data_IF_881690491598
#
_entry.id   IF_881690491598
#
_cell.length_a   1.000
_cell.length_b   1.000
_cell.length_c   1.000
_cell.angle_alpha   90.00
_cell.angle_beta   90.00
_cell.angle_gamma   90.00
#
_symmetry.space_group_name_H-M   'P 1'
#
loop_
_entity.id
_entity.type
_entity.pdbx_description
1 polymer ?
#
# COMPACT_ATOMS: atom_id res chain seq x y z
N UNK A 1 9.22 40.84 -38.42
CA UNK A 1 10.56 41.35 -39.80
C UNK A 1 10.29 40.04 -40.64
N UNK A 2 10.12 39.70 -41.52
CA UNK A 2 10.15 38.50 -42.59
C UNK A 2 11.19 38.15 -43.19
N UNK A 3 11.08 36.64 -44.03
CA UNK A 3 11.26 36.93 -45.30
C UNK A 3 10.57 36.06 -45.93
N UNK A 4 9.31 36.31 -47.02
CA UNK A 4 9.69 37.19 -48.59
C UNK A 4 10.61 36.31 -49.77
N UNK A 5 9.64 35.98 -50.10
CA UNK A 5 10.28 35.47 -51.77
C UNK A 5 8.75 35.11 -52.09
N UNK A 6 7.86 35.63 -53.30
CA UNK A 6 8.08 35.87 -54.25
C UNK A 6 7.50 34.64 -55.39
N UNK A 7 6.11 35.28 -55.90
CA UNK A 7 5.55 34.31 -56.84
C UNK A 7 6.57 34.82 -58.62
N UNK A 8 5.79 33.91 -59.51
CA UNK A 8 4.87 34.41 -60.65
C UNK A 8 4.16 33.58 -61.67
N UNK A 9 2.45 34.12 -61.43
CA UNK A 9 1.57 33.82 -63.06
C UNK A 9 2.74 34.45 -64.39
N UNK A 10 1.95 34.79 -65.32
CA UNK A 10 0.67 33.47 -65.89
C UNK A 10 1.00 33.02 -67.26
N UNK A 11 0.50 32.40 -68.05
CA UNK A 11 -1.05 32.87 -69.37
C UNK A 11 -0.99 31.85 -70.01
N UNK A 12 -2.21 31.54 -70.75
CA UNK A 12 -2.68 30.88 -71.71
C UNK A 12 -2.24 31.52 -73.08
N UNK A 13 -2.42 31.02 -74.59
CA UNK A 13 -3.54 30.42 -75.02
C UNK A 13 -3.88 29.39 -75.74
N UNK A 14 -5.38 29.26 -76.64
CA UNK A 14 -5.38 27.97 -77.34
C UNK A 14 -4.61 28.22 -79.02
N UNK A 15 -4.69 27.52 -79.72
CA UNK A 15 -5.83 27.77 -81.04
C UNK A 15 -6.58 26.47 -81.92
N UNK A 16 -7.73 26.50 -81.97
CA UNK A 16 -8.32 25.86 -83.06
C UNK A 16 -7.84 25.59 -84.13
N UNK A 17 -7.37 24.42 -85.07
CA UNK A 17 -7.55 25.00 -86.98
C UNK A 17 -8.67 23.63 -87.07
N UNK A 18 -9.99 24.20 -88.24
CA UNK A 18 -10.32 23.01 -88.96
C UNK A 18 -9.93 23.71 -89.80
N UNK A 19 -10.65 22.56 -91.92
CA UNK A 19 -10.75 22.72 -92.76
C UNK A 19 -10.19 21.57 -93.38
N UNK A 20 -11.08 21.02 -94.29
CA UNK A 20 -11.80 21.06 -94.85
C UNK A 20 -11.83 19.69 -96.23
N UNK A 21 -13.69 19.92 -96.69
CA UNK A 21 -13.60 19.30 -97.71
C UNK A 21 -13.54 18.11 -98.13
N UNK A 22 -14.90 17.42 -98.69
CA UNK A 22 -15.63 15.88 -99.56
C UNK A 22 -15.27 16.34 -101.23
N UNK A 23 -15.42 15.59 -102.07
CA UNK A 23 -16.49 14.53 -101.94
C UNK A 23 -16.48 12.71 -102.39
N UNK A 24 -17.56 12.18 -102.32
CA UNK A 24 -18.15 11.26 -102.82
C UNK A 24 -17.59 10.59 -104.17
N UNK A 25 -18.04 9.47 -104.64
CA UNK A 25 -18.67 9.00 -106.13
C UNK A 25 -19.73 7.85 -105.99
N UNK A 26 -21.25 7.84 -106.07
CA UNK A 26 -22.47 7.23 -106.02
C UNK A 26 -22.13 5.55 -106.15
N UNK A 27 -22.62 4.73 -105.81
CA UNK A 27 -23.11 3.41 -106.60
C UNK A 27 -23.07 3.24 -108.41
N UNK A 28 -23.15 2.33 -109.40
CA UNK A 28 -24.49 0.75 -108.49
C UNK A 28 -23.72 -0.56 -108.17
N UNK A 29 -24.98 -1.26 -108.09
CA UNK A 29 -25.12 -2.69 -108.52
C UNK A 29 -25.57 -3.53 -107.68
N UNK A 30 -26.95 -4.15 -107.39
CA UNK A 30 -27.07 -5.40 -106.88
C UNK A 30 -26.95 -6.92 -107.73
N UNK A 31 -26.39 -7.71 -107.02
CA UNK A 31 -26.18 -8.93 -107.47
C UNK A 31 -26.60 -9.92 -106.02
N UNK A 32 -27.70 -10.44 -105.42
CA UNK A 32 -27.65 -11.33 -104.72
C UNK A 32 -27.46 -12.85 -105.32
N UNK A 33 -26.45 -13.70 -105.23
CA UNK A 33 -25.74 -14.86 -105.53
C UNK A 33 -25.26 -15.45 -104.62
N UNK A 34 -26.01 -16.37 -103.01
CA UNK A 34 -25.64 -17.31 -102.36
C UNK A 34 -25.04 -18.86 -103.22
N UNK A 35 -24.23 -19.07 -102.62
CA UNK A 35 -24.43 -20.45 -101.62
C UNK A 35 -23.75 -20.63 -100.64
N UNK A 36 -24.09 -21.73 -99.95
CA UNK A 36 -24.20 -22.53 -98.74
C UNK A 36 -22.94 -23.12 -98.32
N UNK A 37 -22.68 -22.81 -97.55
CA UNK A 37 -21.42 -23.58 -97.13
C UNK A 37 -20.82 -22.83 -95.23
N UNK A 38 -21.38 -21.92 -94.99
CA UNK A 38 -20.72 -20.91 -93.73
C UNK A 38 -21.57 -20.79 -92.55
N UNK A 39 -22.46 -21.85 -92.43
CA UNK A 39 -23.35 -22.38 -91.27
C UNK A 39 -22.79 -22.58 -90.03
N UNK A 40 -21.84 -23.61 -90.06
CA UNK A 40 -21.34 -23.90 -89.34
C UNK A 40 -19.78 -23.33 -88.22
N UNK A 41 -19.45 -22.89 -89.52
CA UNK A 41 -17.99 -21.81 -88.90
C UNK A 41 -18.70 -20.92 -88.35
N UNK A 42 -20.01 -20.15 -88.41
CA UNK A 42 -20.66 -18.59 -88.49
C UNK A 42 -20.91 -19.10 -86.82
N UNK A 43 -21.69 -20.44 -86.86
CA UNK A 43 -22.10 -20.89 -85.38
C UNK A 43 -21.02 -20.63 -83.94
N UNK A 44 -19.66 -21.47 -84.95
CA UNK A 44 -18.76 -21.55 -83.96
C UNK A 44 -17.78 -20.18 -83.44
N UNK A 45 -18.06 -19.46 -84.22
CA UNK A 45 -17.40 -18.11 -84.18
C UNK A 45 -18.54 -17.46 -83.41
N UNK A 46 -19.67 -17.44 -82.70
CA UNK A 46 -20.60 -16.55 -82.15
C UNK A 46 -20.71 -17.62 -80.45
N UNK A 47 -20.19 -18.81 -80.83
CA UNK A 47 -19.69 -19.37 -79.39
C UNK A 47 -19.08 -19.06 -79.01
N UNK A 48 -17.71 -18.82 -79.43
CA UNK A 48 -16.49 -18.27 -78.79
C UNK A 48 -16.86 -16.87 -78.79
N UNK A 49 -17.48 -16.38 -78.97
CA UNK A 49 -17.40 -14.43 -79.37
C UNK A 49 -18.47 -14.96 -78.01
N UNK A 50 -19.54 -15.55 -77.89
CA UNK A 50 -19.73 -15.75 -76.17
C UNK A 50 -19.40 -16.22 -74.94
N UNK A 51 -18.51 -17.27 -74.97
CA UNK A 51 -17.29 -17.40 -74.37
C UNK A 51 -16.68 -16.39 -73.73
N UNK A 52 -16.28 -15.44 -74.44
CA UNK A 52 -15.30 -14.33 -74.36
C UNK A 52 -15.61 -13.15 -73.84
N UNK A 53 -17.22 -13.10 -74.16
CA UNK A 53 -17.99 -11.89 -73.52
C UNK A 53 -18.26 -12.45 -71.83
N UNK A 54 -18.83 -13.78 -71.74
CA UNK A 54 -18.63 -14.13 -70.47
C UNK A 54 -17.45 -14.12 -69.70
N UNK A 55 -15.99 -14.61 -70.34
CA UNK A 55 -14.66 -14.14 -69.51
C UNK A 55 -14.36 -13.03 -69.39
N UNK A 56 -14.69 -11.84 -70.06
CA UNK A 56 -14.91 -10.80 -70.14
C UNK A 56 -15.74 -10.22 -68.70
N UNK A 57 -17.09 -10.67 -68.61
CA UNK A 57 -18.04 -10.34 -67.57
C UNK A 57 -17.53 -10.92 -66.26
N UNK A 58 -17.10 -12.01 -66.36
CA UNK A 58 -16.34 -12.92 -65.20
C UNK A 58 -14.81 -11.54 -64.36
N UNK A 59 -14.18 -11.87 -65.56
CA UNK A 59 -13.25 -11.08 -65.06
C UNK A 59 -13.22 -9.69 -64.42
N UNK A 60 -14.40 -8.95 -64.86
CA UNK A 60 -15.10 -7.37 -64.56
C UNK A 60 -15.40 -7.36 -63.31
N UNK A 61 -15.94 -8.80 -62.65
CA UNK A 61 -16.36 -8.60 -61.15
C UNK A 61 -15.27 -9.31 -60.26
N UNK A 62 -14.67 -9.88 -60.93
CA UNK A 62 -13.63 -10.42 -59.85
C UNK A 62 -12.75 -9.02 -59.42
N UNK A 63 -12.25 -8.43 -60.53
CA UNK A 63 -11.78 -7.08 -60.36
C UNK A 63 -12.84 -5.92 -59.52
N UNK A 64 -13.82 -5.73 -59.67
CA UNK A 64 -14.52 -5.50 -59.05
C UNK A 64 -14.63 -6.02 -57.36
N UNK A 65 -14.54 -6.97 -57.27
CA UNK A 65 -14.21 -7.61 -55.77
C UNK A 65 -13.00 -7.23 -55.17
N UNK A 66 -12.72 -7.28 -55.94
CA UNK A 66 -11.12 -7.34 -55.81
C UNK A 66 -10.28 -5.79 -55.03
N UNK A 67 -10.98 -4.96 -55.76
CA UNK A 67 -11.04 -3.43 -55.46
C UNK A 67 -12.09 -3.35 -54.17
N UNK A 68 -13.12 -3.98 -53.70
CA UNK A 68 -14.29 -3.61 -52.89
C UNK A 68 -13.48 -4.54 -51.83
N UNK A 69 -12.59 -5.42 -51.98
CA UNK A 69 -11.60 -6.40 -50.96
C UNK A 69 -10.45 -5.63 -50.12
N UNK A 70 -9.25 -4.96 -51.23
CA UNK A 70 -8.92 -3.53 -51.08
C UNK A 70 -9.36 -2.32 -50.10
N UNK A 71 -10.49 -1.71 -50.83
CA UNK A 71 -11.16 -0.51 -49.97
C UNK A 71 -11.30 -1.35 -48.49
N UNK A 72 -11.76 -2.44 -48.06
CA UNK A 72 -12.46 -2.92 -47.27
C UNK A 72 -11.38 -3.55 -46.04
N UNK A 73 -10.00 -3.90 -46.64
CA UNK A 73 -8.82 -4.13 -45.69
C UNK A 73 -8.20 -2.78 -45.57
N UNK A 74 -7.76 -1.65 -46.37
CA UNK A 74 -7.74 -0.17 -45.87
C UNK A 74 -8.44 0.34 -44.61
N UNK A 75 -9.94 -0.19 -45.13
CA UNK A 75 -10.95 0.72 -44.07
C UNK A 75 -10.00 0.12 -42.38
N UNK A 76 -10.26 -1.26 -42.44
CA UNK A 76 -10.59 -2.25 -41.31
C UNK A 76 -9.04 -1.81 -40.65
N UNK A 77 -7.66 -2.13 -41.01
CA UNK A 77 -6.66 -1.71 -40.82
C UNK A 77 -6.50 0.01 -40.39
N UNK A 78 -7.28 0.87 -40.81
CA UNK A 78 -7.26 2.22 -40.60
C UNK A 78 -7.79 2.89 -39.35
N UNK A 79 -9.38 1.80 -39.06
CA UNK A 79 -10.12 1.62 -37.70
C UNK A 79 -8.99 0.99 -36.85
N UNK A 80 -8.45 -0.24 -37.47
CA UNK A 80 -7.89 -0.99 -36.34
C UNK A 80 -6.58 0.29 -35.28
N UNK A 81 -5.72 0.44 -36.61
CA UNK A 81 -4.74 2.02 -36.09
C UNK A 81 -5.46 2.99 -34.99
N UNK A 82 -6.46 3.53 -35.47
CA UNK A 82 -7.06 4.49 -35.12
C UNK A 82 -7.60 4.15 -33.19
N UNK A 83 -7.96 2.96 -33.41
CA UNK A 83 -8.44 1.98 -32.20
C UNK A 83 -7.68 2.16 -31.01
N UNK A 84 -6.34 1.46 -31.65
CA UNK A 84 -4.86 1.48 -31.34
C UNK A 84 -3.98 2.92 -30.58
N UNK A 85 -4.41 3.90 -31.72
CA UNK A 85 -3.84 4.93 -31.18
C UNK A 85 -4.55 5.17 -29.52
N UNK A 86 -5.77 5.52 -29.82
CA UNK A 86 -6.71 5.86 -28.35
C UNK A 86 -6.39 5.17 -27.56
N UNK A 87 -6.37 3.76 -27.59
CA UNK A 87 -5.78 3.18 -26.05
C UNK A 87 -4.99 3.22 -25.47
N UNK A 88 -3.62 3.59 -26.82
CA UNK A 88 -2.77 3.80 -25.98
C UNK A 88 -2.48 5.38 -25.12
N UNK A 89 -3.45 6.10 -25.90
CA UNK A 89 -3.17 7.54 -25.11
C UNK A 89 -4.23 7.44 -23.61
N UNK A 90 -5.29 6.42 -23.67
CA UNK A 90 -5.54 6.20 -22.68
C UNK A 90 -5.20 5.60 -21.66
N UNK A 91 -4.10 4.65 -21.93
CA UNK A 91 -2.85 4.25 -21.14
C UNK A 91 -1.92 4.72 -20.52
N UNK A 92 -1.47 5.91 -21.64
CA UNK A 92 -0.71 6.95 -21.28
C UNK A 92 -1.31 7.95 -20.09
N UNK A 93 -2.63 8.33 -20.39
CA UNK A 93 -2.81 9.05 -19.15
C UNK A 93 -3.73 8.44 -17.89
N UNK A 94 -3.91 6.95 -18.05
CA UNK A 94 -4.01 6.42 -17.02
C UNK A 94 -2.85 6.37 -16.15
N UNK A 95 -1.20 5.71 -16.52
CA UNK A 95 -0.35 5.86 -15.91
C UNK A 95 0.44 7.07 -15.71
N UNK A 96 0.02 8.22 -16.03
CA UNK A 96 0.10 9.43 -15.35
C UNK A 96 -0.64 9.56 -14.18
N UNK A 97 -1.64 9.40 -13.99
CA UNK A 97 -2.79 9.51 -12.78
C UNK A 97 -2.42 8.66 -12.24
N UNK A 98 -2.35 7.05 -12.13
CA UNK A 98 -1.49 6.43 -11.29
C UNK A 98 0.21 6.43 -10.71
N UNK A 99 0.29 7.08 -11.03
CA UNK A 99 2.05 7.58 -10.60
C UNK A 99 1.58 8.57 -9.60
N UNK A 100 0.90 9.60 -10.41
CA UNK A 100 0.50 10.31 -9.09
C UNK A 100 -0.40 10.06 -8.34
N UNK A 101 -1.26 9.77 -7.89
CA UNK A 101 -1.71 8.37 -6.89
C UNK A 101 -0.56 7.98 -6.10
N UNK A 102 0.40 7.25 -6.35
CA UNK A 102 1.50 6.32 -6.08
C UNK A 102 2.63 7.79 -5.04
N UNK A 103 2.62 8.59 -5.79
CA UNK A 103 3.28 9.40 -5.19
C UNK A 103 3.03 9.98 -3.85
N UNK A 104 1.41 10.30 -4.02
CA UNK A 104 0.69 10.67 -2.90
C UNK A 104 0.79 9.83 -1.77
N UNK A 105 0.42 8.35 -2.33
CA UNK A 105 0.55 7.30 -0.92
C UNK A 105 2.03 7.03 -0.90
N UNK A 106 2.92 7.22 -0.96
CA UNK A 106 3.63 7.41 -0.54
C UNK A 106 4.81 8.58 0.02
N UNK A 107 3.85 9.94 -0.05
CA UNK A 107 4.66 10.93 0.72
C UNK A 107 3.53 10.66 2.06
N UNK A 108 2.21 10.81 2.19
CA UNK A 108 1.84 10.26 3.09
C UNK A 108 2.26 9.78 4.19
N UNK A 109 2.88 8.00 3.54
CA UNK A 109 3.76 7.31 4.20
C UNK A 109 4.71 7.55 4.74
N UNK A 110 5.31 8.52 3.88
CA UNK A 110 6.72 8.99 4.81
C UNK A 110 6.38 10.13 6.06
N UNK A 111 5.38 10.85 6.03
CA UNK A 111 5.28 11.36 6.81
C UNK A 111 4.81 10.48 8.26
N UNK A 112 3.58 9.71 7.97
CA UNK A 112 3.64 9.07 9.11
C UNK A 112 4.75 8.15 9.55
N UNK A 113 5.58 7.60 8.69
CA UNK A 113 6.70 7.25 9.46
C UNK A 113 7.39 8.53 9.98
N UNK A 114 7.64 9.31 9.74
CA UNK A 114 8.14 9.78 10.32
C UNK A 114 8.05 10.64 11.74
N UNK A 115 6.55 10.87 11.52
CA UNK A 115 5.69 10.91 13.09
C UNK A 115 5.91 9.63 13.78
N UNK A 116 5.85 8.50 13.61
CA UNK A 116 5.80 7.63 14.71
C UNK A 116 7.68 7.56 15.31
N UNK A 117 8.49 7.53 14.44
CA UNK A 117 10.05 8.00 14.69
C UNK A 117 10.35 8.79 15.45
N UNK A 118 9.55 9.81 15.26
CA UNK A 118 9.49 10.74 16.37
C UNK A 118 8.56 10.47 17.89
N UNK A 119 7.23 9.84 17.57
CA UNK A 119 6.79 9.26 19.25
C UNK A 119 7.24 8.32 19.72
N UNK A 120 7.76 7.53 19.00
CA UNK A 120 8.70 6.49 19.14
C UNK A 120 10.22 7.30 20.07
N UNK A 121 11.12 7.88 19.22
CA UNK A 121 11.93 8.67 20.24
C UNK A 121 11.63 9.08 21.74
N UNK A 122 10.55 10.06 21.59
CA UNK A 122 9.66 10.79 22.67
C UNK A 122 9.58 9.50 24.24
N UNK A 123 9.07 8.06 23.70
CA UNK A 123 9.07 7.28 24.31
C UNK A 123 10.15 6.04 24.98
N UNK A 124 10.71 5.97 24.07
CA UNK A 124 12.03 6.09 24.12
C UNK A 124 12.65 7.07 25.86
N UNK A 125 13.14 8.01 25.13
CA UNK A 125 13.26 9.11 26.87
C UNK A 125 12.42 9.69 27.93
N UNK A 126 11.46 9.26 27.73
CA UNK A 126 10.24 8.94 28.75
C UNK A 126 10.29 7.76 29.18
N UNK A 127 10.77 6.78 28.58
CA UNK A 127 10.69 4.72 29.82
C UNK A 127 12.23 4.99 30.34
N UNK A 128 13.38 5.50 29.72
CA UNK A 128 14.70 6.18 30.37
C UNK A 128 14.27 6.48 31.69
N UNK A 129 13.89 7.77 31.51
CA UNK A 129 13.43 8.52 33.06
C UNK A 129 12.68 7.78 33.77
N UNK A 130 11.69 7.10 33.51
CA UNK A 130 11.02 6.74 34.40
C UNK A 130 11.89 5.66 34.88
N UNK A 131 12.44 4.89 34.21
CA UNK A 131 13.52 3.90 34.73
C UNK A 131 14.30 4.54 35.44
N UNK A 132 15.07 5.85 35.72
CA UNK A 132 15.92 6.54 36.64
C UNK A 132 15.33 6.67 37.63
N UNK A 133 13.92 7.29 37.52
CA UNK A 133 12.98 7.50 38.61
C UNK A 133 12.75 6.44 39.56
N UNK A 134 12.32 4.92 39.42
CA UNK A 134 12.46 4.25 39.94
C UNK A 134 13.39 3.70 40.76
N UNK A 135 14.71 3.74 39.96
CA UNK A 135 16.11 3.46 40.71
C UNK A 135 15.92 4.20 41.69
N UNK A 136 15.81 5.16 41.64
CA UNK A 136 16.62 6.23 42.82
C UNK A 136 15.24 5.98 43.53
N UNK A 137 14.24 5.94 43.49
CA UNK A 137 13.05 5.59 44.60
C UNK A 137 13.23 4.45 44.99
N UNK A 138 13.59 3.68 44.49
CA UNK A 138 14.02 2.07 44.98
C UNK A 138 14.88 2.26 46.33
N UNK A 139 16.03 2.80 45.88
CA UNK A 139 17.35 3.32 46.59
C UNK A 139 17.08 3.90 48.13
N UNK A 140 16.09 4.99 47.30
CA UNK A 140 15.63 6.02 48.88
C UNK A 140 14.51 5.00 49.91
N UNK A 141 13.58 3.90 49.07
CA UNK A 141 12.85 2.95 50.19
C UNK A 141 14.13 2.51 50.86
N UNK A 142 15.04 1.56 49.96
CA UNK A 142 16.14 0.43 51.02
C UNK A 142 16.73 1.49 51.89
N UNK A 143 17.13 2.92 51.47
CA UNK A 143 17.69 3.76 52.74
C UNK A 143 16.81 3.77 54.02
N UNK A 144 15.25 3.98 53.69
CA UNK A 144 14.63 4.58 54.73
C UNK A 144 14.65 3.22 55.37
N UNK A 145 14.31 1.76 55.23
CA UNK A 145 14.00 0.76 55.54
C UNK A 145 14.88 0.10 56.51
N UNK A 146 16.69 0.47 56.10
CA UNK A 146 17.20 0.43 57.00
C UNK A 146 17.78 1.42 58.41
N UNK A 147 17.06 2.67 57.62
CA UNK A 147 17.10 3.72 58.74
C UNK A 147 15.90 3.86 60.29
N UNK A 148 14.62 3.05 59.38
CA UNK A 148 13.49 2.61 60.52
C UNK A 148 14.51 1.36 61.45
N UNK A 149 14.52 0.46 60.53
CA UNK A 149 15.46 -0.98 61.51
C UNK A 149 16.44 -0.12 62.41
N UNK A 150 17.04 0.66 62.09
CA UNK A 150 18.15 0.78 62.80
C UNK A 150 17.49 1.19 63.94
N UNK A 151 16.39 2.11 64.00
CA UNK A 151 15.96 3.16 64.62
C UNK A 151 14.83 2.59 65.72
N UNK A 152 14.25 1.19 65.27
CA UNK A 152 13.35 0.32 66.33
C UNK A 152 14.63 -0.34 67.00
N UNK A 153 16.01 -1.04 66.23
CA UNK A 153 16.50 -1.60 67.37
C UNK A 153 16.90 -0.54 68.45
N UNK A 154 17.55 0.39 68.42
CA UNK A 154 17.93 1.34 69.04
C UNK A 154 17.06 1.45 70.11
N UNK A 155 15.74 1.70 69.64
CA UNK A 155 14.76 2.40 70.73
C UNK A 155 14.58 1.00 71.45
N UNK A 156 14.58 -0.61 71.29
CA UNK A 156 14.59 -1.53 72.08
C UNK A 156 15.38 -2.76 72.10
N UNK A 157 16.69 -1.67 72.44
CA UNK A 157 18.44 -2.36 72.61
C UNK A 157 18.78 -2.47 74.03
N UNK A 158 17.68 -1.89 74.89
CA UNK A 158 17.78 -1.86 76.67
C UNK A 158 16.53 -2.51 76.91
N UNK A 159 15.53 -3.62 76.05
CA UNK A 159 14.01 -3.65 76.61
C UNK A 159 14.25 -5.41 76.30
N UNK A 160 13.98 -5.98 77.30
CA UNK A 160 13.95 -7.60 77.64
C UNK A 160 13.08 -8.26 77.61
N UNK A 161 12.95 -9.31 76.50
CA UNK A 161 10.82 -9.78 76.77
C UNK A 161 11.29 -11.14 77.01
N UNK A 162 10.33 -11.51 78.58
CA UNK A 162 10.67 -13.05 79.18
C UNK A 162 9.13 -13.68 78.97
N UNK A 163 9.32 -14.56 78.46
CA UNK A 163 8.40 -15.93 78.23
C UNK A 163 8.22 -16.66 79.41
N UNK A 164 6.93 -17.34 79.46
CA UNK A 164 6.64 -18.35 80.36
C UNK A 164 6.43 -17.74 82.05
N UNK A 165 6.53 -16.49 82.37
CA UNK A 165 6.13 -16.04 83.50
C UNK A 165 4.84 -16.38 84.54
N UNK A 166 4.49 -16.76 84.97
CA UNK A 166 2.90 -17.19 85.45
C UNK A 166 2.17 -15.71 85.66
N UNK A 167 0.68 -15.48 85.59
CA UNK A 167 0.33 -14.44 85.66
C UNK A 167 -0.25 -14.07 86.93
N UNK A 168 -0.16 -13.16 87.57
CA UNK A 168 -0.77 -13.03 89.08
C UNK A 168 -0.66 -11.44 89.27
N UNK A 169 -1.21 -10.96 90.13
CA UNK A 169 -1.48 -9.19 90.20
C UNK A 169 -0.14 -8.86 90.55
N UNK A 170 1.01 -9.43 91.22
CA UNK A 170 2.16 -8.84 91.74
C UNK A 170 3.35 -8.88 90.50
N UNK A 171 2.99 -10.28 89.64
CA UNK A 171 4.24 -10.28 88.88
C UNK A 171 4.85 -9.90 88.18
N UNK A 172 4.08 -8.59 87.65
CA UNK A 172 4.62 -7.63 86.84
C UNK A 172 5.35 -6.64 87.32
N UNK A 173 5.15 -6.42 88.57
CA UNK A 173 5.91 -5.24 89.03
C UNK A 173 7.69 -5.07 88.74
N UNK A 174 7.95 -4.10 88.84
CA UNK A 174 9.65 -4.16 88.36
C UNK A 174 10.53 -4.39 89.71
N UNK A 175 10.27 -4.21 90.70
CA UNK A 175 10.39 -5.04 92.12
C UNK A 175 10.19 -7.05 91.95
N UNK A 176 9.26 -7.56 91.38
CA UNK A 176 9.01 -8.49 91.22
C UNK A 176 10.00 -9.46 89.94
N UNK A 177 10.28 -8.63 89.17
CA UNK A 177 10.90 -8.82 87.88
C UNK A 177 12.40 -8.92 88.17
N UNK A 178 12.90 -7.68 89.02
CA UNK A 178 14.58 -7.57 89.06
C UNK A 178 14.63 -8.80 90.13
N UNK A 179 14.01 -8.98 91.21
CA UNK A 179 14.08 -10.30 92.22
C UNK A 179 14.25 -11.25 91.28
N UNK A 180 13.12 -11.53 89.82
CA UNK A 180 12.92 -13.16 89.12
C UNK A 180 14.57 -12.84 88.34
N UNK A 181 14.84 -11.56 88.12
CA UNK A 181 16.08 -11.70 87.19
C UNK A 181 17.45 -11.80 87.57
N UNK A 182 17.43 -11.85 89.08
CA UNK A 182 18.58 -11.64 90.20
C UNK A 182 18.51 -13.01 90.05
N UNK A 183 17.30 -14.26 90.54
CA UNK A 183 17.47 -14.65 90.75
C UNK A 183 17.90 -16.05 89.58
N UNK A 184 17.22 -16.12 88.55
CA UNK A 184 17.24 -16.51 87.05
C UNK A 184 18.86 -16.57 86.99
N UNK A 185 19.81 -15.26 87.06
CA UNK A 185 20.97 -14.81 86.27
C UNK A 185 22.11 -14.95 87.69
N UNK A 186 22.09 -15.74 88.53
CA UNK A 186 22.29 -15.61 89.78
C UNK A 186 23.30 -13.90 90.44
N UNK A 187 22.84 -13.36 89.78
CA UNK A 187 23.13 -12.00 90.37
C UNK A 187 23.53 -11.19 91.94
N UNK A 188 24.37 -10.61 92.31
CA UNK A 188 24.95 -10.13 93.40
C UNK A 188 23.61 -9.56 93.85
N UNK A 189 23.27 -8.47 92.95
CA UNK A 189 22.33 -7.45 93.22
C UNK A 189 21.34 -7.38 92.80
N UNK A 190 19.86 -6.79 93.10
CA UNK A 190 18.63 -7.00 91.76
C UNK A 190 18.95 -5.93 90.84
N UNK A 191 18.76 -6.28 89.48
CA UNK A 191 19.23 -5.13 88.35
C UNK A 191 18.14 -3.67 89.01
N UNK A 192 18.52 -3.10 88.36
CA UNK A 192 17.53 -1.42 87.83
C UNK A 192 16.70 -1.97 86.92
N UNK A 193 15.29 -1.61 87.05
CA UNK A 193 14.62 -1.91 85.76
C UNK A 193 13.79 -0.50 85.84
N UNK A 194 13.72 0.49 84.67
CA UNK A 194 13.13 1.64 84.15
C UNK A 194 11.39 1.22 84.89
N UNK A 195 11.20 0.41 83.54
CA UNK A 195 10.15 -0.27 83.69
C UNK A 195 9.44 -1.40 83.46
N UNK A 196 8.69 -2.21 84.15
CA UNK A 196 8.21 -3.40 83.32
C UNK A 196 6.74 -3.79 82.98
N UNK A 197 6.45 -4.46 81.95
CA UNK A 197 5.19 -4.41 81.82
C UNK A 197 4.47 -5.50 81.07
N UNK A 198 3.45 -6.35 80.84
CA UNK A 198 3.38 -7.54 80.19
C UNK A 198 2.75 -6.85 78.75
N UNK A 199 2.88 -7.78 77.74
CA UNK A 199 2.40 -7.46 76.37
C UNK A 199 0.87 -7.48 76.52
N UNK A 200 0.63 -6.81 75.47
CA UNK A 200 -1.01 -6.79 75.45
C UNK A 200 -2.18 -8.03 75.12
N UNK A 201 -1.64 -9.16 75.08
CA UNK A 201 -2.37 -10.34 74.75
C UNK A 201 -3.29 -10.45 75.80
N UNK A 202 -4.17 -11.30 75.15
CA UNK A 202 -5.09 -12.00 76.42
C UNK A 202 -4.25 -12.97 77.80
N UNK A 203 -4.96 -13.54 78.84
CA UNK A 203 -4.67 -13.98 80.04
C UNK A 203 -4.51 -15.30 79.47
N UNK A 204 -3.25 -16.36 79.47
CA UNK A 204 -3.66 -17.84 78.87
C UNK A 204 -4.43 -18.15 79.99
N UNK A 205 -5.03 -19.47 79.12
CA UNK A 205 -5.78 -20.17 79.94
C UNK A 205 -5.51 -21.73 80.90
N UNK A 206 -5.83 -21.96 81.68
CA UNK A 206 -5.13 -23.02 82.72
C UNK A 206 -4.96 -23.92 82.08
N UNK A 207 -3.56 -23.94 82.06
CA UNK A 207 -2.71 -25.04 81.25
C UNK A 207 -2.36 -24.39 80.04
N UNK A 208 -2.12 -23.33 79.37
CA UNK A 208 -1.61 -22.67 78.66
C UNK A 208 -0.47 -22.42 79.05
N UNK A 209 0.93 -22.00 78.08
CA UNK A 209 1.87 -21.29 78.63
C UNK A 209 1.64 -19.67 78.64
N UNK A 210 2.33 -19.26 79.14
CA UNK A 210 2.40 -17.81 79.45
C UNK A 210 3.53 -17.28 78.80
#
# INVERSE_FOLDING_TARGET
>A
APPSHHAPTPTTPSPQESIAALPSPSEPAVASASPSGGSDLAAFKLELLALLRKDIADFRKEFREHQKHQENLQKTLSDALSTIQHDLQAMKTQQASDKVATDATIATLKGTVGEMGHTLSGCTDDIVHMKTTIESLTATVTQLENKCEDLESRSRRNNVRIVGVPEGPDTCTTAAVAALLKEAFGLEKEPVLDWSHRTLQPKPKSGERP
#
